data_IF_192022763818
#
_entry.id   IF_192022763818
#
_cell.length_a   1.000
_cell.length_b   1.000
_cell.length_c   1.000
_cell.angle_alpha   90.00
_cell.angle_beta   90.00
_cell.angle_gamma   90.00
#
_symmetry.space_group_name_H-M   'P 1'
#
loop_
_entity.id
_entity.type
_entity.pdbx_description
1 polymer ?
#
# COMPACT_ATOMS: atom_id res chain seq x y z
N UNK A 1 -9.56 -19.83 7.59
CA UNK A 1 -11.74 -19.73 7.46
C UNK A 1 -12.01 -19.67 5.57
N UNK A 2 -12.85 -20.80 5.66
CA UNK A 2 -13.41 -20.81 3.82
C UNK A 2 -14.23 -19.65 3.42
N UNK A 3 -13.78 -18.21 2.50
CA UNK A 3 -14.59 -17.08 2.37
C UNK A 3 -15.54 -17.44 1.99
N UNK A 4 -15.79 -18.40 1.34
CA UNK A 4 -17.65 -18.78 0.51
C UNK A 4 -18.58 -19.67 1.38
N UNK A 5 -17.62 -19.95 2.42
CA UNK A 5 -18.69 -20.25 3.89
C UNK A 5 -19.66 -18.52 4.41
N UNK A 6 -18.75 -18.05 4.34
CA UNK A 6 -19.42 -16.41 4.80
C UNK A 6 -20.42 -15.71 3.69
N UNK A 7 -20.26 -16.15 2.26
CA UNK A 7 -20.97 -15.64 1.41
C UNK A 7 -22.01 -15.99 1.24
N UNK A 8 -23.28 -15.45 0.88
CA UNK A 8 -24.38 -15.80 0.51
C UNK A 8 -24.78 -16.72 -1.06
N UNK A 9 -25.41 -17.60 -0.88
CA UNK A 9 -25.67 -18.24 -1.87
C UNK A 9 -25.94 -17.80 -3.32
N UNK A 10 -26.19 -16.27 -3.58
CA UNK A 10 -25.98 -15.44 -4.50
C UNK A 10 -25.30 -14.31 -4.27
N UNK A 11 -24.31 -14.39 -4.92
CA UNK A 11 -23.20 -13.09 -4.56
C UNK A 11 -23.37 -12.10 -5.24
N UNK A 12 -23.01 -10.97 -5.08
CA UNK A 12 -22.57 -9.40 -5.33
C UNK A 12 -21.30 -9.23 -5.00
N UNK A 13 -20.62 -8.43 -5.81
CA UNK A 13 -19.63 -7.81 -5.29
C UNK A 13 -19.85 -6.89 -4.38
N UNK A 14 -20.63 -6.20 -3.65
CA UNK A 14 -20.99 -5.94 -2.48
C UNK A 14 -20.82 -6.87 -1.30
N UNK A 15 -21.07 -7.96 -1.33
CA UNK A 15 -20.99 -8.90 -0.51
C UNK A 15 -19.63 -9.73 -0.15
N UNK A 16 -18.68 -9.38 -1.02
CA UNK A 16 -17.22 -9.67 -0.86
C UNK A 16 -16.60 -7.65 -0.17
N UNK A 17 -17.20 -6.72 -0.06
CA UNK A 17 -16.77 -5.81 0.41
C UNK A 17 -17.54 -5.90 2.13
N UNK A 18 -18.86 -6.01 2.25
CA UNK A 18 -19.47 -6.51 3.35
C UNK A 18 -18.76 -7.34 4.11
N UNK A 19 -18.67 -8.33 3.78
CA UNK A 19 -17.08 -9.59 3.97
C UNK A 19 -15.87 -8.68 4.75
N UNK A 20 -15.10 -7.69 4.11
CA UNK A 20 -14.47 -7.56 4.61
C UNK A 20 -14.17 -6.14 6.37
N UNK A 21 -15.20 -6.00 6.02
CA UNK A 21 -15.86 -5.60 7.41
C UNK A 21 -16.15 -6.67 8.98
N UNK A 22 -16.81 -7.89 8.29
CA UNK A 22 -17.22 -9.00 9.20
C UNK A 22 -15.93 -9.08 10.46
N UNK A 23 -16.04 -8.95 11.76
CA UNK A 23 -15.48 -9.35 12.50
C UNK A 23 -14.71 -10.72 12.27
N UNK A 24 -15.47 -11.64 12.43
CA UNK A 24 -15.22 -12.74 12.48
C UNK A 24 -14.16 -13.37 11.04
N UNK A 25 -13.79 -12.36 10.31
CA UNK A 25 -12.81 -12.66 8.70
C UNK A 25 -11.48 -12.76 9.53
N UNK A 26 -10.81 -13.94 8.98
CA UNK A 26 -9.53 -14.14 9.70
C UNK A 26 -8.46 -13.50 8.14
N UNK A 27 -7.00 -13.62 9.08
CA UNK A 27 -5.96 -13.25 8.01
C UNK A 27 -6.07 -13.87 6.67
N UNK A 28 -6.16 -15.25 6.83
CA UNK A 28 -6.28 -15.99 5.20
C UNK A 28 -7.44 -15.80 4.57
N UNK A 29 -8.73 -16.08 5.28
CA UNK A 29 -9.50 -14.73 4.44
C UNK A 29 -9.20 -13.43 3.65
N UNK A 30 -8.90 -12.48 4.63
CA UNK A 30 -8.23 -11.45 4.23
C UNK A 30 -7.27 -11.23 2.74
N UNK A 31 -6.23 -12.35 3.14
CA UNK A 31 -5.52 -12.55 1.95
C UNK A 31 -6.13 -13.33 0.77
N UNK A 32 -7.14 -13.90 0.72
CA UNK A 32 -7.81 -14.20 -0.35
C UNK A 32 -8.68 -12.61 -0.65
N UNK A 33 -9.32 -12.38 -0.03
CA UNK A 33 -10.10 -10.95 -0.24
C UNK A 33 -8.89 -10.30 -1.43
N UNK A 34 -7.85 -9.44 -0.63
CA UNK A 34 -6.03 -9.03 -1.58
C UNK A 34 -6.26 -9.16 -2.98
N UNK A 35 -7.05 -10.63 -3.42
CA UNK A 35 -6.71 -11.06 -4.84
C UNK A 35 -8.27 -10.60 -5.32
N UNK A 36 -9.37 -10.24 -4.82
CA UNK A 36 -10.42 -9.86 -5.01
C UNK A 36 -10.20 -9.25 -6.67
N UNK A 37 -10.98 -9.40 -7.78
CA UNK A 37 -11.07 -8.66 -8.92
C UNK A 37 -11.55 -7.57 -8.88
N UNK A 38 -12.33 -7.14 -7.88
CA UNK A 38 -13.00 -5.91 -7.58
C UNK A 38 -12.42 -4.68 -6.98
N UNK A 39 -11.70 -3.79 -7.39
CA UNK A 39 -10.71 -2.48 -6.91
C UNK A 39 -11.43 -2.31 -5.42
N UNK A 40 -12.63 -1.92 -5.28
CA UNK A 40 -13.16 -1.23 -3.89
C UNK A 40 -12.83 -2.34 -2.86
N UNK A 41 -13.31 -3.68 -3.33
CA UNK A 41 -12.72 -5.20 -2.14
C UNK A 41 -11.56 -4.49 -2.19
N UNK A 42 -10.42 -4.90 -2.68
CA UNK A 42 -8.95 -4.84 -3.23
C UNK A 42 -8.85 -3.44 -2.15
N UNK A 43 -9.17 -2.32 -2.22
CA UNK A 43 -9.18 -0.79 -1.37
C UNK A 43 -9.15 -1.61 -0.04
N UNK A 44 -10.57 -1.90 0.37
CA UNK A 44 -11.16 -1.86 1.42
C UNK A 44 -9.94 -3.05 2.33
N UNK A 45 -9.63 -3.87 1.70
CA UNK A 45 -8.31 -5.22 2.56
C UNK A 45 -7.09 -3.98 2.74
N UNK A 46 -7.04 -3.03 1.96
CA UNK A 46 -6.02 -2.23 2.30
C UNK A 46 -5.84 -0.79 3.18
N UNK A 47 -7.42 -0.55 3.52
CA UNK A 47 -7.68 0.49 4.30
C UNK A 47 -8.07 -0.62 6.01
N UNK A 48 -7.52 -2.09 5.94
CA UNK A 48 -8.32 -2.71 7.30
C UNK A 48 -7.04 -2.89 7.95
N UNK A 49 -6.92 -2.39 9.45
CA UNK A 49 -5.74 -2.07 10.10
C UNK A 49 -5.56 -3.66 10.47
N UNK A 50 -6.34 -4.87 10.38
CA UNK A 50 -6.50 -6.19 10.32
C UNK A 50 -5.36 -6.82 9.09
N UNK A 51 -5.39 -6.19 8.16
CA UNK A 51 -4.34 -6.91 7.24
C UNK A 51 -2.84 -7.01 7.17
N UNK A 52 -2.28 -7.96 6.90
CA UNK A 52 -0.91 -8.08 7.35
C UNK A 52 0.14 -7.86 6.02
N UNK A 53 1.15 -7.97 6.63
CA UNK A 53 2.42 -7.59 5.65
C UNK A 53 1.90 -8.93 3.89
N UNK A 54 1.48 -10.37 4.25
CA UNK A 54 1.31 -11.40 3.44
C UNK A 54 0.10 -10.62 2.41
N UNK A 55 -0.99 -10.13 3.20
CA UNK A 55 -2.13 -10.09 2.55
C UNK A 55 -1.76 -8.62 1.49
N UNK A 56 -1.09 -7.71 2.29
CA UNK A 56 -0.42 -6.06 1.73
C UNK A 56 0.37 -6.39 0.50
N UNK A 57 1.05 -7.31 0.58
CA UNK A 57 1.88 -8.26 -0.66
C UNK A 57 1.39 -8.53 -1.69
N UNK A 58 -0.02 -9.82 -2.00
CA UNK A 58 -1.12 -10.04 -2.49
C UNK A 58 -1.73 -8.82 -3.24
N UNK A 59 -1.92 -7.44 -2.35
CA UNK A 59 -2.65 -6.30 -3.10
C UNK A 59 -2.05 -5.67 -3.44
N UNK A 60 -0.68 -6.07 -4.44
CA UNK A 60 0.25 -5.27 -5.31
C UNK A 60 0.76 -6.33 -6.58
N UNK A 61 -0.11 -7.38 -6.48
CA UNK A 61 0.31 -8.58 -7.65
C UNK A 61 -0.87 -8.69 -8.42
N UNK A 62 -1.55 -7.49 -8.40
CA UNK A 62 -2.75 -7.21 -9.14
C UNK A 62 -2.56 -6.79 -11.05
N UNK A 63 -3.48 -7.15 -11.47
CA UNK A 63 -3.19 -5.72 -12.63
C UNK A 63 -4.53 -4.59 -12.08
N UNK A 64 -3.68 -3.25 -12.56
CA UNK A 64 -4.51 -2.30 -11.79
C UNK A 64 -4.61 -1.20 -13.35
N UNK A 65 -5.39 -0.61 -13.43
CA UNK A 65 -5.50 0.96 -13.82
C UNK A 65 -4.36 1.66 -13.07
N UNK A 66 -3.92 3.05 -13.77
CA UNK A 66 -3.03 4.05 -12.97
C UNK A 66 -3.50 4.25 -12.08
N UNK A 67 -4.91 4.91 -11.92
CA UNK A 67 -5.79 5.31 -11.04
C UNK A 67 -5.61 4.91 -9.51
N UNK A 68 -6.06 3.31 -9.99
CA UNK A 68 -6.08 2.23 -8.99
C UNK A 68 -4.71 1.77 -8.09
N UNK A 69 -3.64 1.83 -9.01
CA UNK A 69 -2.32 1.14 -8.59
C UNK A 69 -2.05 2.37 -8.03
N UNK A 70 -2.02 3.78 -8.09
CA UNK A 70 -1.20 4.96 -7.19
C UNK A 70 -2.39 5.01 -5.57
N UNK A 71 -3.86 5.05 -5.88
CA UNK A 71 -4.19 4.72 -4.61
C UNK A 71 -3.68 3.81 -3.67
N UNK A 72 -3.67 2.40 -4.05
CA UNK A 72 -3.29 1.27 -3.42
C UNK A 72 -1.92 1.26 -2.58
N UNK A 73 -0.62 2.15 -3.55
CA UNK A 73 0.41 2.62 -3.07
C UNK A 73 0.81 3.45 -1.99
N UNK A 74 -0.12 4.49 -1.67
CA UNK A 74 -0.28 5.23 -1.13
C UNK A 74 -1.06 4.52 0.56
N UNK A 75 -2.30 3.84 -0.20
CA UNK A 75 -2.74 2.99 1.29
C UNK A 75 -1.59 2.57 2.13
N UNK A 76 -1.04 1.06 1.09
CA UNK A 76 0.15 0.26 1.36
C UNK A 76 1.09 1.00 2.43
N UNK A 77 1.51 2.07 2.06
CA UNK A 77 2.86 2.54 2.35
C UNK A 77 2.34 3.54 3.91
N UNK A 78 1.05 3.76 4.22
CA UNK A 78 0.81 4.32 4.89
C UNK A 78 -0.29 3.01 6.04
N UNK A 79 0.18 2.32 5.66
CA UNK A 79 -0.19 0.75 6.26
C UNK A 79 0.86 0.71 7.56
N UNK A 80 -0.14 0.22 9.02
CA UNK A 80 0.86 0.34 10.18
C UNK A 80 1.66 -1.31 10.29
N UNK A 81 0.94 -2.70 9.34
CA UNK A 81 1.38 -3.55 9.43
C UNK A 81 2.52 -3.83 7.86
N UNK A 82 2.25 -2.65 6.99
CA UNK A 82 3.60 -2.76 5.66
C UNK A 82 4.76 -2.74 6.44
N UNK A 83 5.44 -4.60 6.69
CA UNK A 83 7.02 -4.33 6.83
C UNK A 83 7.75 -3.92 5.63
N UNK A 84 9.27 -4.11 6.05
CA UNK A 84 10.23 -3.81 5.21
C UNK A 84 10.25 -4.07 3.83
N UNK A 85 9.47 -5.25 3.15
CA UNK A 85 9.55 -6.44 2.39
C UNK A 85 8.64 -5.63 1.73
N UNK A 86 7.06 -5.24 2.00
CA UNK A 86 6.17 -4.56 1.81
C UNK A 86 6.61 -3.35 0.93
N UNK A 87 7.32 -2.70 2.11
CA UNK A 87 7.69 -1.11 1.83
C UNK A 87 8.50 -1.02 0.39
N UNK A 88 9.18 -1.76 0.05
CA UNK A 88 10.43 -2.06 -0.77
C UNK A 88 9.47 -2.20 -2.35
N UNK A 89 8.56 -2.90 -2.24
CA UNK A 89 7.69 -3.34 -3.15
C UNK A 89 7.06 -1.76 -3.58
N UNK A 90 6.81 -1.27 -2.43
CA UNK A 90 5.70 0.27 -2.87
C UNK A 90 6.92 0.79 -3.34
N UNK A 91 7.89 0.71 -3.11
CA UNK A 91 8.99 2.15 -3.49
C UNK A 91 9.49 1.96 -4.82
N UNK A 92 9.97 0.68 -5.21
CA UNK A 92 9.80 0.48 -6.84
C UNK A 92 8.68 0.64 -7.83
N UNK A 93 7.31 0.18 -7.62
CA UNK A 93 6.34 0.26 -7.85
C UNK A 93 5.90 1.77 -8.13
N UNK A 94 6.29 2.42 -7.19
CA UNK A 94 6.34 4.16 -6.95
C UNK A 94 7.17 4.87 -8.08
N UNK A 95 8.38 4.20 -7.91
CA UNK A 95 9.28 4.94 -8.99
C UNK A 95 9.23 4.08 -10.42
N UNK A 96 8.55 3.42 -10.80
CA UNK A 96 7.90 2.90 -11.58
C UNK A 96 7.17 3.67 -12.53
N UNK A 97 6.03 4.05 -11.86
CA UNK A 97 4.73 5.15 -12.02
C UNK A 97 5.15 6.47 -11.75
N UNK A 98 6.39 6.38 -11.51
CA UNK A 98 7.21 8.39 -12.25
C UNK A 98 6.83 8.42 -13.21
N UNK A 99 7.83 7.34 -14.01
CA UNK A 99 8.25 7.14 -14.95
C UNK A 99 7.01 7.04 -16.36
N UNK A 100 5.51 7.23 -15.59
CA UNK A 100 4.33 7.60 -16.32
C UNK A 100 4.04 8.71 -16.32
N UNK A 101 3.73 9.04 -17.76
CA UNK A 101 3.85 10.66 -17.69
C UNK A 101 2.66 10.98 -17.22
N UNK A 102 1.54 10.21 -17.09
CA UNK A 102 0.20 11.41 -16.04
C UNK A 102 -0.05 10.16 -14.37
N UNK A 103 1.12 9.70 -14.63
CA UNK A 103 1.27 9.31 -12.93
C UNK A 103 1.36 10.53 -12.30
N UNK A 104 0.85 10.45 -10.37
CA UNK A 104 1.37 10.79 -9.72
C UNK A 104 0.90 10.61 -8.51
N UNK A 105 1.86 9.57 -8.21
CA UNK A 105 2.15 8.58 -7.10
C UNK A 105 3.03 9.60 -5.59
N UNK A 106 2.73 10.74 -5.59
CA UNK A 106 3.41 11.82 -4.37
C UNK A 106 2.93 11.13 -3.32
N UNK A 107 1.93 11.05 -2.88
CA UNK A 107 1.61 10.82 -1.57
C UNK A 107 1.69 9.53 -1.08
N UNK A 108 1.99 8.23 -1.58
CA UNK A 108 3.31 7.40 -1.36
C UNK A 108 4.45 7.51 -1.21
N UNK A 109 5.00 8.30 -2.61
CA UNK A 109 6.14 8.73 -2.35
C UNK A 109 6.52 9.34 -0.82
N UNK A 110 5.98 10.33 -0.40
CA UNK A 110 5.96 11.47 1.13
C UNK A 110 5.43 10.37 2.06
N UNK A 111 4.69 9.20 2.01
CA UNK A 111 3.86 8.19 2.83
C UNK A 111 5.21 7.45 3.40
N UNK A 112 6.03 6.71 2.04
CA UNK A 112 7.38 6.16 2.18
C UNK A 112 8.52 6.36 2.94
N UNK A 113 9.15 7.82 2.75
CA UNK A 113 9.81 8.71 3.69
C UNK A 113 9.24 8.96 4.93
N UNK A 114 8.20 9.17 5.56
CA UNK A 114 7.90 8.83 7.05
C UNK A 114 8.40 7.21 7.38
N UNK A 115 8.23 6.47 6.69
CA UNK A 115 8.34 4.98 7.39
C UNK A 115 9.69 4.86 7.91
N UNK A 116 9.71 4.18 9.37
CA UNK A 116 11.35 4.09 9.33
C UNK A 116 12.43 2.66 9.19
N UNK A 117 11.31 2.03 8.30
CA UNK A 117 11.76 0.44 7.92
C UNK A 117 12.67 0.25 6.68
N UNK A 118 12.15 2.12 6.22
CA UNK A 118 13.23 2.51 5.00
C UNK A 118 14.17 3.69 5.46
N UNK A 119 15.96 3.14 4.71
CA UNK A 119 16.61 4.30 4.62
C UNK A 119 16.33 5.25 4.30
N UNK A 120 17.00 6.21 4.52
CA UNK A 120 16.69 7.73 4.04
C UNK A 120 17.56 7.47 2.21
N UNK A 121 18.39 6.72 2.07
CA UNK A 121 18.91 6.96 1.00
C UNK A 121 18.10 5.84 -0.37
N UNK A 122 17.33 5.00 0.31
CA UNK A 122 16.42 4.54 -0.68
C UNK A 122 15.51 4.93 -0.90
N UNK A 123 14.60 5.57 0.11
CA UNK A 123 13.61 7.14 -0.70
C UNK A 123 13.66 7.99 -1.43
N UNK A 124 15.45 8.52 -1.20
CA UNK A 124 16.17 9.59 -1.87
C UNK A 124 16.03 9.09 -3.49
N UNK A 125 16.23 7.89 -3.90
CA UNK A 125 16.21 7.47 -5.37
C UNK A 125 15.22 7.61 -6.00
N UNK A 126 14.00 7.62 -5.18
CA UNK A 126 12.30 7.97 -6.01
C UNK A 126 12.36 9.41 -6.41
N UNK A 127 13.25 10.18 -5.25
CA UNK A 127 13.45 11.38 -6.25
C UNK A 127 13.88 12.12 -7.18
N UNK A 128 14.76 11.18 -7.97
CA UNK A 128 15.43 11.24 -9.25
C UNK A 128 14.79 11.07 -10.26
N UNK A 129 13.29 10.27 -10.31
CA UNK A 129 12.87 9.94 -11.06
C UNK A 129 12.55 11.54 -11.92
N UNK A 130 12.24 11.05 -13.14
CA UNK A 130 11.79 12.06 -14.49
C UNK A 130 10.53 12.72 -13.68
N UNK A 131 9.06 11.99 -13.58
CA UNK A 131 8.25 12.61 -13.04
C UNK A 131 8.21 12.77 -11.37
N UNK A 132 9.30 12.99 -11.16
CA UNK A 132 9.24 13.35 -9.74
C UNK A 132 9.51 15.20 -9.58
N UNK A 133 8.32 15.66 -9.02
CA UNK A 133 7.79 17.09 -8.77
C UNK A 133 8.50 17.80 -8.03
N UNK A 134 9.00 19.07 -8.23
CA UNK A 134 9.56 19.84 -6.76
C UNK A 134 8.63 19.95 -5.20
N UNK A 135 7.29 20.11 -5.89
CA UNK A 135 6.49 19.30 -4.72
C UNK A 135 6.83 18.12 -4.26
N UNK A 136 6.46 17.18 -4.87
CA UNK A 136 6.72 15.99 -3.96
C UNK A 136 8.21 15.52 -3.12
N UNK A 137 9.62 16.38 -4.19
CA UNK A 137 10.71 16.27 -3.27
C UNK A 137 10.86 17.10 -2.35
N UNK A 138 10.42 18.00 -2.02
CA UNK A 138 10.16 19.16 -0.45
C UNK A 138 9.55 18.53 0.26
N UNK A 139 8.19 17.55 -0.16
CA UNK A 139 7.21 16.66 0.91
C UNK A 139 8.14 15.51 1.46
N UNK A 140 9.05 15.03 0.72
CA UNK A 140 9.46 13.86 0.85
C UNK A 140 11.21 14.36 1.89
N UNK A 141 11.43 15.38 1.71
CA UNK A 141 12.71 15.85 2.45
C UNK A 141 12.13 16.15 4.02
N UNK A 142 10.97 17.06 3.55
CA UNK A 142 9.73 17.28 4.95
C UNK A 142 9.92 15.66 6.16
N UNK A 143 9.65 14.76 5.59
CA UNK A 143 9.26 13.92 6.25
C UNK A 143 10.04 13.11 6.14
N UNK A 144 11.07 12.89 5.66
CA UNK A 144 12.55 12.74 5.96
C UNK A 144 13.10 13.24 7.25
N UNK A 145 13.12 14.27 7.52
CA UNK A 145 13.40 15.35 8.64
C UNK A 145 12.99 14.86 9.98
N UNK A 146 11.46 14.89 9.66
CA UNK A 146 10.92 14.49 10.95
C UNK A 146 10.79 13.23 11.55
N UNK A 147 11.46 12.25 11.00
CA UNK A 147 11.69 10.82 11.07
C UNK A 147 12.38 10.58 12.68
N UNK A 148 12.22 9.92 13.63
CA UNK A 148 12.53 9.65 14.92
C UNK A 148 14.10 9.47 14.43
N UNK A 149 15.05 10.05 15.41
CA UNK A 149 16.26 9.76 15.25
C UNK A 149 16.58 8.19 15.83
N UNK A 150 17.03 7.29 15.38
CA UNK A 150 17.34 6.10 16.02
C UNK A 150 18.21 6.14 17.25
N UNK A 151 17.96 5.78 17.86
CA UNK A 151 17.94 5.63 19.60
C UNK A 151 19.45 5.30 19.22
N UNK A 152 20.65 6.01 19.97
CA UNK A 152 22.10 5.20 20.13
C UNK A 152 21.51 4.03 21.24
N UNK A 153 22.35 2.46 20.51
CA UNK A 153 22.36 1.66 21.11
C UNK A 153 23.12 1.94 22.47
N UNK A 154 23.36 2.15 23.35
CA UNK A 154 24.59 1.96 24.13
C UNK A 154 24.91 0.95 24.37
#
# INVERSE_FOLDING_TARGET
MDIEELLPHTRTPRDYLDLVADPRLDRDALRVLARSPYSFVRRAVAQDPRTDAVALTELLVGEFDTWEHNCLLRLVAQHPRADRAVLLTVLTDTADLLNQPDARPYAAAIALAGRPELEPHEVRLVQRQPGASRRMRRGVERALARRPRPRPTG
#
